data_IF_339886212081
#
_entry.id   IF_339886212081
#
_cell.length_a   1.000
_cell.length_b   1.000
_cell.length_c   1.000
_cell.angle_alpha   90.00
_cell.angle_beta   90.00
_cell.angle_gamma   90.00
#
_symmetry.space_group_name_H-M   'P 1'
#
loop_
_entity.id
_entity.type
_entity.pdbx_description
1 polymer ?
#
# COMPACT_ATOMS: atom_id res chain seq x y z
N UNK A 1 4.71 9.72 1.69
CA UNK A 1 4.27 9.94 -0.17
C UNK A 1 5.37 10.92 -0.80
N UNK A 2 6.50 10.50 -1.44
CA UNK A 2 6.74 11.56 -2.56
C UNK A 2 6.00 12.12 -4.03
N UNK A 3 6.26 12.96 -4.50
CA UNK A 3 5.52 13.42 -5.93
C UNK A 3 5.59 12.27 -6.82
N UNK A 4 7.01 11.54 -6.99
CA UNK A 4 7.13 10.94 -7.94
C UNK A 4 6.34 9.53 -7.80
N UNK A 5 6.30 9.05 -6.46
CA UNK A 5 5.20 7.85 -6.11
C UNK A 5 4.01 8.10 -6.40
N UNK A 6 3.64 9.46 -6.03
CA UNK A 6 2.37 9.43 -6.37
C UNK A 6 1.83 10.03 -8.07
N UNK A 7 2.69 10.65 -8.72
CA UNK A 7 2.43 10.32 -9.77
C UNK A 7 2.75 8.88 -10.85
N UNK A 8 3.14 8.14 -9.86
CA UNK A 8 3.53 6.78 -10.48
C UNK A 8 1.83 6.20 -10.31
N UNK A 9 2.04 6.04 -9.21
CA UNK A 9 0.22 5.97 -8.59
C UNK A 9 -0.70 6.15 -9.64
N UNK A 10 -0.85 7.81 -9.93
CA UNK A 10 -1.84 8.23 -10.85
C UNK A 10 -1.55 7.60 -12.38
N UNK A 11 -0.73 7.05 -12.86
CA UNK A 11 -0.39 6.89 -14.21
C UNK A 11 -0.52 5.35 -14.11
N UNK A 12 -0.68 4.59 -13.13
CA UNK A 12 -0.77 2.67 -12.85
C UNK A 12 -1.83 2.58 -13.42
N UNK A 13 -1.91 1.23 -14.23
CA UNK A 13 -3.30 0.87 -14.90
C UNK A 13 -3.94 0.05 -13.74
N UNK A 14 -5.20 0.10 -13.57
CA UNK A 14 -6.36 -0.44 -12.89
C UNK A 14 -5.88 0.10 -11.49
N UNK A 15 -5.57 1.39 -11.12
CA UNK A 15 -5.78 2.31 -9.83
C UNK A 15 -7.22 3.11 -10.18
N UNK A 16 -7.84 2.54 -9.63
CA UNK A 16 -9.57 3.15 -8.99
C UNK A 16 -9.44 4.67 -8.21
N UNK A 17 -8.41 4.48 -7.53
CA UNK A 17 -8.37 5.54 -6.29
C UNK A 17 -7.38 4.83 -4.95
N UNK A 18 -6.71 6.25 -4.30
CA UNK A 18 -5.94 6.60 -3.10
C UNK A 18 -6.07 7.62 -2.35
N UNK A 19 -5.77 7.29 -1.30
CA UNK A 19 -6.17 8.30 0.42
C UNK A 19 -4.42 7.97 1.09
N UNK A 20 -4.44 9.44 1.67
CA UNK A 20 -3.53 9.35 2.59
C UNK A 20 -3.80 9.70 3.54
N UNK A 21 -3.09 9.14 5.25
CA UNK A 21 -3.48 9.61 6.03
C UNK A 21 -2.39 9.64 7.08
N UNK A 22 -1.63 11.18 7.41
CA UNK A 22 -1.09 11.23 8.27
C UNK A 22 -0.80 11.64 9.69
N UNK A 23 -0.04 10.63 10.28
CA UNK A 23 0.35 10.99 11.75
C UNK A 23 1.65 11.33 12.08
N UNK A 24 2.00 12.90 12.09
CA UNK A 24 3.42 13.22 11.98
C UNK A 24 3.76 12.94 13.08
N UNK A 25 2.97 13.61 14.68
CA UNK A 25 3.19 13.47 16.02
C UNK A 25 3.61 11.57 16.65
N UNK A 26 2.66 10.81 15.39
CA UNK A 26 3.60 9.38 15.83
C UNK A 26 3.89 8.71 14.89
N UNK A 27 4.74 9.77 13.68
CA UNK A 27 5.77 9.08 12.96
C UNK A 27 5.24 8.05 11.81
N UNK A 28 3.51 8.44 11.90
CA UNK A 28 2.83 7.18 11.23
C UNK A 28 2.20 7.63 9.82
N UNK A 29 2.58 6.83 8.40
CA UNK A 29 1.99 7.27 7.41
C UNK A 29 1.22 6.31 7.44
N UNK A 30 0.21 6.68 6.37
CA UNK A 30 -0.90 5.31 5.87
C UNK A 30 -0.95 5.49 4.58
N UNK A 31 -0.92 4.83 3.57
CA UNK A 31 -1.92 4.95 2.17
C UNK A 31 -2.89 3.96 2.00
N UNK A 32 -4.09 3.96 1.50
CA UNK A 32 -5.27 3.46 1.05
C UNK A 32 -5.14 3.58 -0.37
N UNK A 33 -5.14 2.28 -0.71
CA UNK A 33 -5.53 2.39 -2.43
C UNK A 33 -6.04 1.47 -2.78
N UNK A 34 -7.63 1.21 -4.21
CA UNK A 34 -8.19 0.55 -4.12
C UNK A 34 -7.62 0.34 -6.03
N UNK A 35 -7.85 -1.23 -6.20
CA UNK A 35 -7.21 -1.60 -7.70
C UNK A 35 -8.36 -2.14 -8.41
N UNK A 36 -8.03 -2.18 -9.24
CA UNK A 36 -9.27 -3.30 -10.12
C UNK A 36 -9.12 -4.86 -10.34
N UNK A 37 -7.89 -4.97 -9.57
CA UNK A 37 -7.64 -6.77 -9.79
C UNK A 37 -6.07 -6.48 -8.50
N UNK A 38 -5.36 -7.48 -8.40
CA UNK A 38 -4.36 -8.08 -7.58
C UNK A 38 -3.13 -7.95 -8.79
N UNK A 39 -3.62 -8.24 -9.68
CA UNK A 39 -2.16 -7.95 -11.12
C UNK A 39 -1.62 -6.65 -11.10
N UNK A 40 -2.92 -5.41 -11.27
CA UNK A 40 -2.70 -4.50 -11.13
C UNK A 40 -1.62 -3.53 -10.28
N UNK A 41 -2.02 -3.99 -8.81
CA UNK A 41 -1.65 -3.68 -7.14
C UNK A 41 0.21 -4.01 -7.51
N UNK A 42 0.24 -5.21 -7.67
CA UNK A 42 1.76 -5.82 -7.89
C UNK A 42 2.49 -5.31 -9.17
N UNK A 43 1.55 -5.34 -9.71
CA UNK A 43 2.71 -4.41 -11.03
C UNK A 43 3.07 -2.91 -10.31
N UNK A 44 2.67 -1.89 -9.90
CA UNK A 44 2.60 -0.85 -9.09
C UNK A 44 3.66 -1.16 -8.30
N UNK A 45 3.69 -2.11 -7.33
CA UNK A 45 4.60 -2.54 -6.02
C UNK A 45 5.98 -2.85 -6.80
N UNK A 46 6.27 -3.34 -7.81
CA UNK A 46 7.47 -3.97 -8.27
C UNK A 46 8.05 -2.92 -9.59
N UNK A 47 6.99 -1.77 -9.59
CA UNK A 47 7.54 -0.86 -10.61
C UNK A 47 8.20 0.37 -9.97
N UNK A 48 9.56 0.74 -10.33
CA UNK A 48 10.12 2.29 -10.31
C UNK A 48 8.91 3.54 -10.32
N UNK A 49 9.15 4.43 -9.38
CA UNK A 49 10.38 4.27 -8.18
C UNK A 49 9.95 3.66 -6.75
N UNK A 50 8.65 3.28 -6.86
CA UNK A 50 8.07 2.77 -5.68
C UNK A 50 8.94 1.73 -4.81
N UNK A 51 9.53 0.69 -5.61
CA UNK A 51 10.32 -0.44 -5.22
C UNK A 51 12.04 0.10 -4.58
N UNK A 52 12.20 1.28 -5.23
CA UNK A 52 13.68 1.78 -5.02
C UNK A 52 13.26 2.46 -3.52
N UNK A 53 12.44 3.53 -3.31
CA UNK A 53 12.01 3.74 -2.19
C UNK A 53 11.72 2.81 -1.20
N UNK A 54 11.53 2.01 -1.10
CA UNK A 54 10.78 0.96 -0.59
C UNK A 54 11.99 0.54 0.15
N UNK A 55 12.54 0.03 -0.60
CA UNK A 55 14.28 -0.74 -0.19
C UNK A 55 14.95 0.50 0.65
N UNK A 56 14.85 1.64 0.14
CA UNK A 56 15.51 3.08 0.96
C UNK A 56 14.75 3.12 2.65
N UNK A 57 13.76 3.00 2.71
CA UNK A 57 13.38 3.78 3.81
C UNK A 57 13.23 2.37 5.22
N UNK A 58 13.08 1.12 4.61
CA UNK A 58 13.03 -0.32 4.92
C UNK A 58 14.38 -0.16 6.47
N UNK A 59 15.53 0.66 6.52
CA UNK A 59 16.16 0.60 7.46
C UNK A 59 15.91 1.41 8.98
N UNK A 60 15.03 2.45 8.43
CA UNK A 60 14.56 3.50 9.09
C UNK A 60 12.69 3.15 10.00
N UNK A 61 12.21 2.19 9.17
CA UNK A 61 10.64 2.41 9.60
C UNK A 61 10.93 0.60 10.34
N UNK A 62 9.96 1.15 11.72
CA UNK A 62 9.63 0.21 12.20
C UNK A 62 8.91 -1.48 10.85
N UNK A 63 8.56 -2.44 11.93
CA UNK A 63 7.58 -3.34 11.04
C UNK A 63 6.86 -2.82 10.21
N UNK A 64 6.41 -2.49 8.98
CA UNK A 64 5.37 -2.09 8.33
C UNK A 64 4.43 -3.15 8.10
N UNK A 65 3.24 -2.89 8.26
CA UNK A 65 2.01 -3.87 8.50
C UNK A 65 1.06 -3.39 7.06
N UNK A 66 1.03 -4.52 6.28
CA UNK A 66 -0.16 -4.30 5.46
C UNK A 66 -1.01 -5.85 5.42
N UNK A 67 -2.31 -5.12 5.14
CA UNK A 67 -3.26 -6.43 4.50
C UNK A 67 -4.20 -5.85 3.30
N UNK A 68 -4.67 -6.64 2.64
CA UNK A 68 -5.34 -6.25 1.25
C UNK A 68 -6.78 -7.42 1.44
N UNK A 69 -7.45 -6.95 0.79
CA UNK A 69 -9.18 -7.54 1.13
C UNK A 69 -9.72 -6.90 -0.11
N UNK A 70 -10.40 -8.28 -0.69
CA UNK A 70 -11.62 -7.61 -1.76
C UNK A 70 -12.71 -7.13 -1.21
N UNK A 71 -12.82 -6.02 -2.08
CA UNK A 71 -14.25 -5.18 -1.75
C UNK A 71 -15.23 -4.79 -2.80
N UNK A 72 -16.73 -4.71 -3.11
CA UNK A 72 -17.48 -4.36 -3.92
C UNK A 72 -17.15 -3.03 -4.31
N UNK A 73 -17.36 -2.72 -5.59
CA UNK A 73 -17.19 -1.38 -6.35
C UNK A 73 -18.12 -0.37 -5.26
N UNK A 74 -19.14 -0.63 -5.10
CA UNK A 74 -20.16 0.15 -4.84
C UNK A 74 -19.92 0.69 -3.29
N UNK A 75 -19.07 -0.06 -2.54
CA UNK A 75 -18.66 0.43 -1.38
C UNK A 75 -17.28 1.27 -1.22
N UNK A 76 -17.06 1.97 -2.44
CA UNK A 76 -16.08 3.14 -2.50
C UNK A 76 -16.65 4.33 -2.63
N UNK A 77 -15.66 4.90 -1.86
CA UNK A 77 -14.92 4.99 -1.25
C UNK A 77 -14.57 4.42 0.15
N UNK A 78 -13.50 3.60 0.49
CA UNK A 78 -13.68 3.07 1.56
C UNK A 78 -12.91 4.06 2.62
N UNK A 79 -13.73 4.03 4.15
CA UNK A 79 -13.11 5.00 4.57
C UNK A 79 -12.19 4.71 6.09
N UNK A 80 -11.42 5.70 6.73
CA UNK A 80 -9.99 5.18 7.31
C UNK A 80 -10.46 4.28 8.24
N UNK A 81 -11.70 4.52 9.25
CA UNK A 81 -12.04 3.50 10.14
C UNK A 81 -11.99 1.74 9.67
N UNK A 82 -12.82 2.03 9.05
CA UNK A 82 -13.21 0.52 8.30
C UNK A 82 -11.69 -0.09 7.19
N UNK A 83 -11.00 0.46 7.01
CA UNK A 83 -9.32 0.20 6.56
C UNK A 83 -8.24 0.09 7.77
N UNK A 84 -8.71 0.39 8.73
CA UNK A 84 -7.64 0.03 10.44
C UNK A 84 -8.56 -0.80 10.89
N UNK A 85 -9.45 -1.18 11.14
CA UNK A 85 -10.11 -2.39 11.16
C UNK A 85 -9.93 -3.58 10.48
N UNK A 86 -9.95 -3.67 9.23
CA UNK A 86 -8.94 -4.64 8.38
C UNK A 86 -7.54 -5.12 8.88
N UNK A 87 -6.98 -3.81 8.84
CA UNK A 87 -5.63 -4.31 8.97
C UNK A 87 -5.87 -4.77 10.64
N UNK A 88 -6.27 -4.23 11.27
CA UNK A 88 -6.53 -4.80 12.82
C UNK A 88 -6.89 -6.39 13.12
N UNK A 89 -8.06 -6.99 12.17
CA UNK A 89 -8.42 -8.29 12.02
C UNK A 89 -7.45 -8.96 10.90
N UNK A 90 -6.45 -8.68 10.41
CA UNK A 90 -5.42 -8.98 9.39
C UNK A 90 -4.47 -9.92 10.02
N UNK A 91 -4.25 -11.27 10.27
CA UNK A 91 -2.70 -11.58 10.51
C UNK A 91 -1.51 -11.07 10.38
N UNK A 92 -0.76 -10.99 11.63
CA UNK A 92 0.38 -10.37 11.34
C UNK A 92 1.36 -11.04 10.21
N UNK A 93 1.43 -10.32 8.73
CA UNK A 93 2.30 -10.41 7.68
C UNK A 93 2.96 -9.40 7.58
N UNK A 94 4.25 -9.73 8.37
CA UNK A 94 5.54 -8.69 8.24
C UNK A 94 5.69 -9.05 6.63
N UNK A 95 6.36 -7.96 5.93
CA UNK A 95 6.86 -7.85 4.91
C UNK A 95 7.61 -9.49 4.61
N UNK A 96 7.10 -10.36 3.91
CA UNK A 96 7.68 -11.61 3.44
C UNK A 96 8.57 -11.47 2.13
N UNK A 97 9.91 -11.43 2.27
CA UNK A 97 10.18 -11.50 1.43
C UNK A 97 10.07 -12.44 -0.07
N UNK A 98 9.80 -12.82 -0.99
CA UNK A 98 9.93 -13.68 -2.38
C UNK A 98 11.14 -14.15 -2.09
N UNK A 99 11.44 -15.90 -1.89
CA UNK A 99 12.37 -16.52 -2.21
C UNK A 99 13.11 -16.36 -3.59
N UNK A 100 14.24 -16.25 -3.95
CA UNK A 100 14.58 -16.47 -5.32
C UNK A 100 14.33 -18.41 -5.40
N UNK A 101 14.14 -18.85 -6.46
CA UNK A 101 14.19 -20.21 -7.07
C UNK A 101 15.53 -20.23 -6.78
N UNK A 102 15.85 -21.76 -6.48
CA UNK A 102 17.38 -22.24 -6.29
C UNK A 102 17.65 -22.59 -7.51
#
# INVERSE_FOLDING_TARGET
MTAAIARQLEHSEGLIGYSLLAQPTKKTFWTLSAWTNQQALHAFVRTMPHMKIMKALRPYMEPTRFTTWEALGSALPIRWPDAIEHLNGAPSRGSASPRPPT
#
